data_IF_898898757737
#
_entry.id   IF_898898757737
#
_cell.length_a   1.000
_cell.length_b   1.000
_cell.length_c   1.000
_cell.angle_alpha   90.00
_cell.angle_beta   90.00
_cell.angle_gamma   90.00
#
_symmetry.space_group_name_H-M   'P 1'
#
loop_
_entity.id
_entity.type
_entity.pdbx_description
1 polymer ?
#
# COMPACT_ATOMS: atom_id res chain seq x y z
N UNK A 1 1.22 -1.27 2.29
CA UNK A 1 2.37 -0.87 3.02
C UNK A 1 2.61 0.18 3.99
N UNK A 2 2.58 0.84 4.98
CA UNK A 2 3.09 1.94 5.83
C UNK A 2 4.64 1.94 5.93
N UNK A 3 5.01 3.33 6.06
CA UNK A 3 6.38 3.69 5.86
C UNK A 3 6.71 4.89 6.11
N UNK A 4 8.09 4.89 6.81
CA UNK A 4 8.33 6.42 7.44
C UNK A 4 9.17 7.32 6.81
N UNK A 5 9.28 8.07 6.51
CA UNK A 5 10.25 9.00 5.32
C UNK A 5 11.01 9.81 7.02
N UNK A 6 11.78 10.02 7.25
CA UNK A 6 12.07 10.89 7.92
C UNK A 6 12.03 12.66 6.80
N UNK A 7 11.71 13.21 8.35
CA UNK A 7 11.42 14.76 7.83
C UNK A 7 10.00 14.88 7.19
N UNK A 8 9.40 13.86 6.38
CA UNK A 8 8.20 13.76 5.82
C UNK A 8 7.56 13.48 6.47
N UNK A 9 7.43 12.61 7.31
CA UNK A 9 6.32 11.63 8.15
C UNK A 9 5.67 10.73 7.58
N UNK A 10 4.94 9.93 7.66
CA UNK A 10 4.42 8.20 7.64
C UNK A 10 3.42 8.28 6.13
N UNK A 11 3.52 7.79 5.42
CA UNK A 11 3.29 7.11 3.94
C UNK A 11 2.70 6.13 4.13
N UNK A 12 1.01 6.02 3.18
CA UNK A 12 1.01 4.21 2.85
C UNK A 12 1.42 3.93 1.11
N UNK A 13 1.58 2.86 0.87
CA UNK A 13 1.35 1.93 -0.43
C UNK A 13 0.84 1.05 -0.27
N UNK A 14 -0.32 1.23 -1.51
CA UNK A 14 -0.86 0.03 -1.85
C UNK A 14 -0.55 -0.25 -3.42
N UNK A 15 -0.38 -1.94 -3.04
CA UNK A 15 -0.53 -2.33 -5.15
C UNK A 15 -0.02 -3.46 -4.66
N UNK A 16 -0.19 -4.33 -5.86
CA UNK A 16 0.30 -5.86 -5.52
C UNK A 16 1.77 -6.32 -5.70
N UNK A 17 1.82 -7.39 -4.85
CA UNK A 17 3.00 -8.47 -4.89
C UNK A 17 2.99 -9.52 -4.87
N UNK A 18 4.02 -10.44 -5.55
CA UNK A 18 4.11 -12.05 -5.96
C UNK A 18 4.56 -12.48 -4.33
N UNK A 19 5.73 -11.56 -3.81
CA UNK A 19 5.80 -12.39 -2.59
C UNK A 19 6.29 -10.77 -1.65
N UNK A 20 5.37 -10.60 -0.71
CA UNK A 20 5.50 -9.19 0.27
C UNK A 20 6.69 -9.13 1.17
N UNK A 21 7.23 -10.64 1.61
CA UNK A 21 8.02 -10.41 2.98
C UNK A 21 9.99 -10.22 2.19
N UNK A 22 9.74 -10.84 0.97
CA UNK A 22 11.31 -10.68 0.06
C UNK A 22 11.60 -9.19 -0.27
N UNK A 23 10.31 -8.56 -0.65
CA UNK A 23 10.01 -7.68 -1.91
C UNK A 23 10.20 -6.17 -0.65
N UNK A 24 10.30 -6.21 0.30
CA UNK A 24 10.03 -4.88 1.17
C UNK A 24 11.74 -4.17 1.49
N UNK A 25 12.41 -4.95 1.97
CA UNK A 25 14.03 -4.92 1.60
C UNK A 25 14.70 -4.85 0.65
N UNK A 26 14.74 -5.36 -0.78
CA UNK A 26 15.41 -5.77 -1.63
C UNK A 26 14.41 -4.82 -2.94
N UNK A 27 13.18 -4.89 -3.20
CA UNK A 27 12.90 -4.69 -4.11
C UNK A 27 12.39 -3.03 -4.53
N UNK A 28 12.17 -2.24 -3.01
CA UNK A 28 11.62 -1.19 -3.26
C UNK A 28 12.69 -0.02 -3.03
N UNK A 29 14.04 -0.55 -2.79
CA UNK A 29 15.28 0.32 -3.00
C UNK A 29 15.30 1.49 -1.18
N UNK A 30 13.90 1.21 -0.43
CA UNK A 30 13.74 1.81 0.75
C UNK A 30 15.66 2.27 1.55
N UNK A 31 16.03 3.36 1.53
CA UNK A 31 17.46 4.05 2.26
C UNK A 31 16.89 2.98 3.66
N UNK A 32 18.06 2.81 4.00
CA UNK A 32 18.57 2.41 5.26
C UNK A 32 17.40 2.42 6.92
N UNK A 33 17.50 3.88 6.76
CA UNK A 33 16.49 4.95 7.72
C UNK A 33 15.10 4.91 7.41
N UNK A 34 14.44 4.03 6.51
CA UNK A 34 13.10 3.91 5.97
C UNK A 34 12.50 2.61 6.89
N UNK A 35 11.67 2.83 7.67
CA UNK A 35 11.04 2.08 8.54
C UNK A 35 9.46 1.60 7.27
N UNK A 36 9.28 0.45 7.23
CA UNK A 36 8.75 -0.18 6.70
C UNK A 36 7.44 -1.10 7.14
N UNK A 37 6.53 -1.39 7.40
CA UNK A 37 5.32 -2.49 7.48
C UNK A 37 4.11 -3.22 6.29
N UNK A 38 4.37 -4.17 6.56
CA UNK A 38 2.48 -4.41 5.99
C UNK A 38 1.49 -4.07 6.94
N UNK A 39 0.64 -3.07 6.66
CA UNK A 39 -0.77 -3.57 7.65
C UNK A 39 -1.64 -4.15 7.02
N UNK A 40 -0.93 -5.02 5.99
CA UNK A 40 -2.89 -5.99 5.52
C UNK A 40 -2.32 -6.70 4.21
N UNK A 41 -2.81 -7.19 3.73
CA UNK A 41 -2.77 -8.22 2.40
C UNK A 41 -4.21 -8.92 2.08
N UNK A 42 -4.56 -8.74 0.87
CA UNK A 42 -5.94 -9.61 0.36
C UNK A 42 -5.47 -10.65 -0.99
N UNK A 43 -5.81 -12.27 -0.03
CA UNK A 43 -5.40 -13.00 -1.52
C UNK A 43 -6.09 -12.71 -2.71
N UNK A 44 -4.72 -13.25 -3.83
CA UNK A 44 -5.64 -13.11 -5.02
C UNK A 44 -5.66 -14.51 -5.83
N UNK A 45 -6.43 -14.93 -6.59
CA UNK A 45 -6.36 -16.10 -7.48
C UNK A 45 -5.56 -16.04 -8.81
N UNK A 46 -5.26 -15.17 -8.75
CA UNK A 46 -4.03 -15.20 -10.09
C UNK A 46 -3.21 -13.38 -10.10
N UNK A 47 -2.49 -13.22 -10.43
CA UNK A 47 -1.63 -11.98 -10.93
C UNK A 47 -2.95 -11.20 -11.68
N UNK A 48 -3.07 -11.31 -12.57
CA UNK A 48 -4.14 -10.28 -13.69
C UNK A 48 -5.03 -10.04 -12.78
N UNK A 49 -6.00 -10.69 -11.97
CA UNK A 49 -6.72 -10.38 -11.02
C UNK A 49 -6.39 -9.10 -10.00
N UNK A 50 -5.39 -9.49 -9.45
CA UNK A 50 -4.51 -8.87 -8.84
C UNK A 50 -4.26 -7.41 -9.20
N UNK A 51 -3.77 -7.42 -10.22
CA UNK A 51 -3.81 -5.91 -11.46
C UNK A 51 -4.86 -5.58 -11.62
N UNK A 52 -6.01 -6.11 -11.83
CA UNK A 52 -6.73 -5.39 -12.05
C UNK A 52 -7.71 -4.59 -11.33
N UNK A 53 -7.67 -5.35 -10.02
CA UNK A 53 -8.19 -4.93 -8.61
C UNK A 53 -7.00 -3.51 -7.93
N UNK A 54 -6.09 -3.69 -8.13
CA UNK A 54 -5.07 -3.09 -8.08
C UNK A 54 -5.11 -1.36 -8.95
N UNK A 55 -5.55 -1.41 -10.21
CA UNK A 55 -5.70 -0.60 -11.09
C UNK A 55 -7.48 0.19 -10.57
N UNK A 56 -7.94 -0.36 -10.66
CA UNK A 56 -9.74 -0.30 -9.65
C UNK A 56 -9.59 0.54 -8.68
N UNK A 57 -8.80 -0.09 -7.78
CA UNK A 57 -8.18 1.01 -6.72
C UNK A 57 -7.87 2.05 -6.74
N UNK A 58 -6.63 2.17 -7.45
CA UNK A 58 -6.22 3.47 -7.55
C UNK A 58 -6.62 4.40 -8.73
N UNK A 59 -7.66 3.99 -9.82
CA UNK A 59 -8.76 4.91 -10.03
C UNK A 59 -9.57 5.43 -8.97
N UNK A 60 -10.48 4.70 -8.22
CA UNK A 60 -11.37 5.47 -7.76
C UNK A 60 -10.68 5.76 -6.29
N UNK A 61 -9.59 5.71 -5.51
CA UNK A 61 -8.97 6.73 -5.00
C UNK A 61 -8.29 8.31 -5.92
N UNK A 62 -8.18 8.23 -6.53
CA UNK A 62 -7.31 9.61 -7.62
C UNK A 62 -8.98 9.85 -7.86
N UNK A 63 -9.59 9.23 -8.11
CA UNK A 63 -11.19 9.72 -8.31
C UNK A 63 -12.13 10.67 -7.32
N UNK A 64 -11.86 9.53 -6.06
CA UNK A 64 -12.72 10.50 -4.34
C UNK A 64 -11.71 11.14 -3.48
N UNK A 65 -10.73 10.68 -3.77
CA UNK A 65 -9.60 11.60 -2.72
C UNK A 65 -8.29 12.06 -3.23
N UNK A 66 -8.49 13.25 -4.10
CA UNK A 66 -7.26 13.15 -4.75
C UNK A 66 -6.06 13.81 -4.16
N UNK A 67 -6.28 14.65 -2.98
CA UNK A 67 -6.06 15.63 -2.05
C UNK A 67 -5.22 14.07 -1.26
N UNK A 68 -5.31 12.73 -0.87
CA UNK A 68 -4.82 11.82 -0.56
C UNK A 68 -3.13 11.23 -1.48
N UNK A 69 -3.13 11.48 -2.49
CA UNK A 69 -2.52 11.36 -3.96
C UNK A 69 -0.82 11.84 -3.28
N UNK A 70 0.44 11.43 -2.84
CA UNK A 70 1.27 12.03 -2.48
C UNK A 70 2.08 12.04 -3.88
N UNK A 71 2.18 13.20 -4.15
CA UNK A 71 3.01 13.37 -5.71
C UNK A 71 4.43 12.68 -5.14
N UNK A 72 4.89 12.04 -6.75
CA UNK A 72 6.34 11.16 -6.60
C UNK A 72 7.10 11.92 -6.65
N UNK A 73 7.76 13.11 -6.98
CA UNK A 73 8.71 14.15 -6.74
C UNK A 73 9.25 14.00 -5.67
N UNK A 74 8.19 13.95 -4.45
CA UNK A 74 8.63 14.43 -2.86
C UNK A 74 9.22 13.24 -2.53
N UNK A 75 8.87 11.87 -2.89
CA UNK A 75 9.88 10.98 -2.59
C UNK A 75 10.79 10.06 -2.98
N UNK A 76 11.25 10.43 -4.54
CA UNK A 76 11.80 9.78 -5.30
C UNK A 76 13.29 10.03 -4.51
N UNK A 77 14.17 10.39 -3.69
CA UNK A 77 15.16 10.26 -2.92
C UNK A 77 15.22 9.71 -1.89
N UNK A 78 14.09 8.98 -1.73
CA UNK A 78 13.72 7.95 -0.44
C UNK A 78 13.35 6.71 -0.69
N UNK A 79 12.75 6.51 -1.58
CA UNK A 79 11.83 5.47 -2.63
C UNK A 79 12.02 5.19 -3.62
N UNK A 80 12.61 3.95 -4.30
CA UNK A 80 12.34 3.67 -5.70
C UNK A 80 11.27 3.63 -6.23
N UNK A 81 10.35 3.19 -5.89
CA UNK A 81 8.45 3.11 -6.15
C UNK A 81 7.76 3.87 -5.31
N UNK A 82 7.63 4.92 -6.53
CA UNK A 82 7.06 5.96 -6.12
C UNK A 82 5.75 6.00 -6.93
N UNK A 83 4.99 5.36 -7.08
CA UNK A 83 3.70 5.44 -7.88
C UNK A 83 2.95 5.11 -6.54
N UNK A 84 1.48 5.22 -6.87
CA UNK A 84 0.78 4.97 -5.81
C UNK A 84 0.85 4.88 -4.09
N UNK A 85 1.18 6.02 -3.74
CA UNK A 85 1.42 6.55 -2.69
C UNK A 85 0.85 7.33 -2.39
N UNK A 86 0.08 7.12 -0.92
CA UNK A 86 -0.89 7.86 0.05
C UNK A 86 -0.87 8.90 1.02
N UNK A 87 -1.05 9.75 1.73
CA UNK A 87 -0.89 9.58 3.17
C UNK A 87 -1.33 9.09 4.07
N UNK A 88 -1.22 8.95 5.15
CA UNK A 88 -1.42 8.22 6.62
C UNK A 88 -2.76 7.68 6.58
N UNK A 89 -3.68 8.79 6.47
CA UNK A 89 -4.98 9.24 7.12
C UNK A 89 -6.14 8.65 5.85
N UNK A 90 -5.19 8.43 4.70
CA UNK A 90 -5.82 7.43 3.22
C UNK A 90 -5.89 5.60 3.73
N UNK A 91 -5.33 5.57 5.50
CA UNK A 91 -4.91 3.78 5.49
C UNK A 91 -7.09 3.73 5.67
N UNK A 92 -7.84 4.29 6.51
CA UNK A 92 -8.57 3.57 6.52
C UNK A 92 -9.89 3.44 5.18
N UNK A 93 -9.55 4.47 4.37
CA UNK A 93 -10.50 3.94 3.08
C UNK A 93 -10.27 3.29 1.84
N UNK A 94 -8.45 3.11 2.36
CA UNK A 94 -7.78 1.62 1.95
C UNK A 94 -8.24 0.39 1.89
N UNK A 95 -8.28 0.27 3.53
CA UNK A 95 -8.41 -0.67 4.10
C UNK A 95 -10.24 -1.11 3.45
N UNK A 96 -11.22 -0.23 3.81
CA UNK A 96 -12.62 -0.39 3.64
C UNK A 96 -12.84 -0.91 1.67
N UNK A 97 -11.81 -0.39 0.89
CA UNK A 97 -12.47 -1.14 -0.47
C UNK A 97 -11.35 -2.10 -0.33
N UNK A 98 -10.17 -2.59 0.30
CA UNK A 98 -10.30 -4.16 0.31
C UNK A 98 -10.99 -5.14 1.07
N UNK A 99 -11.78 -4.30 1.53
CA UNK A 99 -12.85 -5.59 2.35
C UNK A 99 -14.45 -5.74 1.48
N UNK A 100 -14.28 -4.81 0.43
CA UNK A 100 -15.07 -4.75 -0.27
C UNK A 100 -14.41 -6.16 -1.88
N UNK A 101 -13.15 -6.38 -1.35
CA UNK A 101 -12.61 -7.24 -2.33
C UNK A 101 -12.40 -8.55 -2.28
N UNK A 102 -12.44 -8.32 -0.40
CA UNK A 102 -12.57 -9.90 0.49
C UNK A 102 -13.30 -10.76 -0.13
N UNK A 103 -13.34 -12.26 -0.49
CA UNK A 103 -13.88 -13.18 -0.49
C UNK A 103 -14.17 -14.33 0.89
N UNK A 104 -14.96 -14.48 1.32
CA UNK A 104 -14.76 -16.36 1.92
C UNK A 104 -14.04 -17.06 1.76
N UNK A 105 -13.75 -17.32 0.46
CA UNK A 105 -12.91 -18.36 -0.29
C UNK A 105 -11.21 -17.69 -0.14
N UNK A 106 -10.90 -16.53 0.46
CA UNK A 106 -9.52 -16.21 0.89
C UNK A 106 -9.62 -14.87 1.44
N UNK A 107 -9.18 -14.92 2.89
CA UNK A 107 -9.45 -14.25 4.07
C UNK A 107 -8.51 -13.33 4.01
N UNK A 108 -9.14 -12.02 4.48
CA UNK A 108 -7.55 -11.21 4.80
C UNK A 108 -6.93 -11.41 5.63
N UNK A 109 -5.56 -11.27 5.81
CA UNK A 109 -4.12 -11.08 6.39
C UNK A 109 -3.71 -9.82 6.93
N UNK A 110 -4.73 -9.59 7.70
CA UNK A 110 -3.96 -8.48 8.81
C UNK A 110 -2.90 -8.88 9.73
N UNK A 111 -1.80 -8.00 9.51
CA UNK A 111 -0.35 -7.78 10.74
C UNK A 111 -0.61 -6.73 11.78
N UNK A 112 -1.54 -5.81 11.65
CA UNK A 112 -1.85 -4.77 12.74
C UNK A 112 -2.30 -5.51 13.82
N UNK A 113 -1.44 -5.70 14.98
CA UNK A 113 -2.18 -5.81 16.15
C UNK A 113 -3.83 -4.51 16.28
N UNK A 114 -4.55 -5.31 16.66
CA UNK A 114 -5.70 -4.64 17.44
C UNK A 114 -5.60 -3.65 18.20
N UNK A 115 -6.05 -2.33 18.18
CA UNK A 115 -5.80 -1.76 19.39
C UNK A 115 -6.35 -2.16 20.94
N UNK A 116 -5.13 -2.17 21.83
CA UNK A 116 -5.69 -2.96 23.09
C UNK A 116 -6.62 -2.07 24.04
#
# INVERSE_FOLDING_TARGET
MRFRVPEFGTFVKAGFSKNPDSRMRHQLGLREDVEAEILDEVPTPSGQVAIRLEKNLHAQLRAAHPDKVVPREMLRPWIKVTSEIYTADAVPIIRRMLDEIESPRWPRKTKIKPPS
#
